data_IF_228893174389
#
_entry.id   IF_228893174389
#
_cell.length_a   1.000
_cell.length_b   1.000
_cell.length_c   1.000
_cell.angle_alpha   90.00
_cell.angle_beta   90.00
_cell.angle_gamma   90.00
#
_symmetry.space_group_name_H-M   'P 1'
#
loop_
_entity.id
_entity.type
_entity.pdbx_description
1 polymer ?
#
# COMPACT_ATOMS: atom_id res chain seq x y z
N UNK A 1 31.81 -45.92 -12.03
CA UNK A 1 31.57 -44.71 -10.62
C UNK A 1 31.35 -43.24 -10.82
N UNK A 2 30.90 -42.91 -12.35
CA UNK A 2 31.29 -41.04 -12.55
C UNK A 2 29.68 -40.28 -12.58
N UNK A 3 28.29 -41.39 -13.11
CA UNK A 3 26.99 -40.91 -12.66
C UNK A 3 26.40 -40.07 -11.88
N UNK A 4 27.04 -40.74 -10.72
CA UNK A 4 25.86 -40.40 -9.46
C UNK A 4 26.37 -39.18 -8.68
N UNK A 5 27.94 -39.05 -9.22
CA UNK A 5 28.30 -37.65 -8.06
C UNK A 5 27.91 -36.36 -9.04
N UNK A 6 27.23 -36.68 -10.48
CA UNK A 6 26.91 -35.06 -11.10
C UNK A 6 25.55 -34.66 -10.64
N UNK A 7 24.78 -35.68 -10.51
CA UNK A 7 23.68 -35.60 -10.41
C UNK A 7 23.51 -35.08 -8.83
N UNK A 8 24.23 -35.40 -8.16
CA UNK A 8 24.01 -34.77 -6.53
C UNK A 8 24.20 -33.39 -6.97
N UNK A 9 25.25 -32.65 -7.30
CA UNK A 9 25.62 -31.28 -7.63
C UNK A 9 24.86 -30.61 -7.82
N UNK A 10 23.92 -31.01 -8.85
CA UNK A 10 22.27 -30.54 -9.73
C UNK A 10 21.37 -29.98 -9.05
N UNK A 11 21.19 -31.06 -8.46
CA UNK A 11 19.65 -31.38 -7.46
C UNK A 11 19.95 -30.05 -6.24
N UNK A 12 20.86 -30.31 -5.70
CA UNK A 12 21.35 -29.12 -4.99
C UNK A 12 21.07 -27.94 -5.31
N UNK A 13 22.12 -27.72 -6.05
CA UNK A 13 21.55 -26.29 -6.56
C UNK A 13 20.19 -25.95 -7.92
N UNK A 14 19.41 -26.39 -8.00
CA UNK A 14 18.19 -26.86 -8.40
C UNK A 14 17.38 -26.29 -7.01
N UNK A 15 17.43 -27.32 -6.36
CA UNK A 15 17.11 -27.04 -4.39
C UNK A 15 17.08 -25.30 -4.22
N UNK A 16 18.21 -24.78 -4.59
CA UNK A 16 18.94 -23.65 -3.65
C UNK A 16 17.97 -22.69 -4.78
N UNK A 17 17.67 -22.71 -6.55
CA UNK A 17 17.16 -21.82 -7.13
C UNK A 17 15.72 -21.95 -6.84
N UNK A 18 15.29 -22.91 -6.64
CA UNK A 18 13.59 -23.11 -6.10
C UNK A 18 13.25 -22.23 -5.06
N UNK A 19 14.29 -22.33 -3.93
CA UNK A 19 14.06 -21.69 -2.23
C UNK A 19 14.40 -19.95 -3.24
N UNK A 20 15.48 -19.88 -3.83
CA UNK A 20 15.01 -18.25 -3.98
C UNK A 20 13.98 -17.71 -4.99
N UNK A 21 14.16 -18.72 -6.11
CA UNK A 21 12.55 -18.10 -6.54
C UNK A 21 11.32 -17.96 -5.56
N UNK A 22 10.82 -18.64 -4.46
CA UNK A 22 9.82 -19.27 -3.35
C UNK A 22 10.18 -17.45 -2.50
N UNK A 23 11.48 -17.37 -2.18
CA UNK A 23 11.64 -16.00 -1.26
C UNK A 23 11.69 -14.65 -2.31
N UNK A 24 11.61 -14.67 -3.58
CA UNK A 24 11.18 -13.43 -4.33
C UNK A 24 10.09 -13.30 -4.51
N UNK A 25 9.18 -14.26 -4.88
CA UNK A 25 8.12 -14.26 -5.09
C UNK A 25 7.23 -14.26 -3.76
N UNK A 26 7.80 -14.42 -2.45
CA UNK A 26 7.02 -13.85 -1.49
C UNK A 26 7.46 -12.28 -0.80
N UNK A 27 8.50 -12.15 -1.39
CA UNK A 27 9.20 -10.65 -1.21
C UNK A 27 7.87 -9.78 -2.25
N UNK A 28 7.99 -9.85 -3.30
CA UNK A 28 7.00 -9.31 -4.38
C UNK A 28 5.17 -9.15 -3.77
N UNK A 29 5.23 -10.45 -3.06
CA UNK A 29 3.91 -10.79 -2.96
C UNK A 29 3.28 -9.67 -1.43
N UNK A 30 4.18 -9.49 -0.23
CA UNK A 30 4.15 -8.52 0.82
C UNK A 30 4.41 -7.10 0.51
N UNK A 31 5.24 -6.72 -0.98
CA UNK A 31 5.29 -5.60 -1.31
C UNK A 31 4.02 -4.58 -1.70
N UNK A 32 3.36 -5.69 -2.78
CA UNK A 32 2.08 -5.39 -2.98
C UNK A 32 1.02 -5.41 -2.11
N UNK A 33 0.75 -6.20 -1.04
CA UNK A 33 -0.21 -5.98 -0.04
C UNK A 33 0.19 -4.74 1.09
N UNK A 34 1.30 -4.35 1.33
CA UNK A 34 1.65 -3.08 1.44
C UNK A 34 1.46 -2.33 1.06
N UNK A 35 1.95 -1.94 0.00
CA UNK A 35 1.22 -0.56 -0.91
C UNK A 35 -0.34 -1.46 -1.17
N UNK A 36 -0.93 -1.67 -1.14
CA UNK A 36 -2.93 -2.05 -1.20
C UNK A 36 -3.38 -1.27 -0.24
N UNK A 37 -2.96 -1.79 1.16
CA UNK A 37 -2.90 -1.44 2.15
C UNK A 37 -2.75 0.12 2.57
N UNK A 38 -2.01 0.84 2.11
CA UNK A 38 -1.67 2.12 2.11
C UNK A 38 -2.51 2.54 1.47
N UNK A 39 -2.64 2.47 0.16
CA UNK A 39 -3.95 2.80 -0.48
C UNK A 39 -5.19 2.64 0.30
N UNK A 40 -5.52 1.43 0.30
CA UNK A 40 -7.10 1.38 1.10
C UNK A 40 -7.03 2.34 2.20
N UNK A 41 -6.30 3.00 3.43
CA UNK A 41 -6.32 3.12 4.13
C UNK A 41 -6.33 4.88 3.63
N UNK A 42 -5.48 5.42 2.73
CA UNK A 42 -5.50 6.87 2.02
C UNK A 42 -6.97 7.49 1.43
N UNK A 43 -7.55 6.33 0.60
CA UNK A 43 -8.70 6.10 0.28
C UNK A 43 -10.01 6.62 1.25
N UNK A 44 -9.81 5.59 2.57
CA UNK A 44 -10.55 5.63 4.09
C UNK A 44 -10.55 7.43 4.73
N UNK A 45 -9.49 7.34 4.17
CA UNK A 45 -9.17 8.38 5.14
C UNK A 45 -9.64 10.17 4.22
N UNK A 46 -9.31 9.83 3.46
CA UNK A 46 -10.24 10.85 2.21
C UNK A 46 -11.55 11.03 2.34
N UNK A 47 -12.68 9.56 2.08
CA UNK A 47 -13.75 9.50 2.62
C UNK A 47 -14.39 9.79 3.97
N UNK A 48 -13.53 9.75 4.67
CA UNK A 48 -13.73 10.03 6.33
C UNK A 48 -13.54 12.05 6.49
N UNK A 49 -12.62 12.03 5.58
CA UNK A 49 -12.80 13.80 5.53
C UNK A 49 -14.24 14.48 4.64
N UNK A 50 -14.44 13.60 3.67
CA UNK A 50 -15.18 14.09 2.92
C UNK A 50 -16.63 14.27 3.62
N UNK A 51 -16.77 12.94 4.44
CA UNK A 51 -18.23 12.86 5.40
C UNK A 51 -18.24 13.65 6.32
N UNK A 52 -17.00 14.22 7.09
CA UNK A 52 -16.59 15.24 8.12
C UNK A 52 -17.48 16.37 7.63
N UNK A 53 -16.64 17.15 6.55
CA UNK A 53 -17.02 18.33 5.71
C UNK A 53 -18.51 17.67 5.50
N UNK A 54 -18.75 17.23 4.84
CA UNK A 54 -20.36 17.43 4.24
C UNK A 54 -21.49 17.23 5.53
N UNK A 55 -20.74 16.56 6.91
CA UNK A 55 -21.93 16.88 7.84
C UNK A 55 -21.11 17.91 8.98
N UNK A 56 -20.10 18.46 8.59
CA UNK A 56 -20.32 19.69 9.53
C UNK A 56 -21.04 21.16 8.57
N UNK A 57 -21.25 21.92 9.90
CA UNK A 57 -22.05 23.17 9.35
C UNK A 57 -21.46 24.31 8.43
N UNK A 58 -22.08 24.87 7.48
CA UNK A 58 -21.29 26.07 6.50
C UNK A 58 -20.58 26.70 8.27
N UNK A 59 -21.22 26.96 9.00
CA UNK A 59 -20.27 28.22 9.93
C UNK A 59 -19.33 27.37 10.55
N UNK A 60 -19.01 26.15 10.67
CA UNK A 60 -17.81 25.72 11.25
C UNK A 60 -16.54 25.57 10.09
N UNK A 61 -17.41 24.97 8.53
CA UNK A 61 -16.31 25.04 7.57
C UNK A 61 -15.71 26.48 7.16
N UNK A 62 -16.66 27.69 7.40
CA UNK A 62 -16.36 29.29 7.26
C UNK A 62 -15.27 29.49 8.52
N UNK A 63 -15.47 28.99 9.44
CA UNK A 63 -14.65 29.58 10.88
C UNK A 63 -13.38 28.83 10.73
N UNK A 64 -13.47 27.94 10.20
CA UNK A 64 -11.80 26.63 9.77
C UNK A 64 -11.26 27.15 8.38
N UNK A 65 -11.73 28.02 7.88
CA UNK A 65 -11.55 28.51 6.91
C UNK A 65 -11.25 29.92 6.89
N UNK A 66 -9.83 31.20 6.20
CA UNK A 66 -9.51 32.11 6.40
C UNK A 66 -10.60 33.15 5.58
N UNK A 67 -11.66 32.62 5.19
CA UNK A 67 -12.76 33.16 4.63
C UNK A 67 -13.67 34.16 5.64
N UNK A 68 -13.42 35.52 5.73
CA UNK A 68 -14.51 36.18 6.06
C UNK A 68 -15.56 36.60 5.34
N UNK A 69 -17.13 35.85 5.51
CA UNK A 69 -17.61 35.85 4.49
C UNK A 69 -18.59 37.62 4.85
N UNK A 70 -18.06 38.29 5.28
CA UNK A 70 -18.63 40.03 5.70
C UNK A 70 -17.45 40.69 3.99
N UNK A 71 -16.78 39.87 3.96
CA UNK A 71 -15.84 40.49 2.15
C UNK A 71 -16.16 40.00 1.26
N UNK A 72 -17.22 39.19 1.37
CA UNK A 72 -18.14 38.81 -0.13
C UNK A 72 -19.61 39.35 -0.11
N UNK A 73 -19.93 39.64 1.09
CA UNK A 73 -21.39 40.31 1.00
C UNK A 73 -21.44 41.65 1.16
N UNK A 74 -20.74 42.57 -0.54
CA UNK A 74 -20.81 44.27 -0.08
C UNK A 74 -22.27 44.28 -1.19
#
# INVERSE_FOLDING_TARGET
>A
MSKKKLEEGSLGSQLNADVLSKLKSKQNEWKQQAAEREAQEKQRRMEERKRREANKSFEELLNESELDWKTFKK
#
